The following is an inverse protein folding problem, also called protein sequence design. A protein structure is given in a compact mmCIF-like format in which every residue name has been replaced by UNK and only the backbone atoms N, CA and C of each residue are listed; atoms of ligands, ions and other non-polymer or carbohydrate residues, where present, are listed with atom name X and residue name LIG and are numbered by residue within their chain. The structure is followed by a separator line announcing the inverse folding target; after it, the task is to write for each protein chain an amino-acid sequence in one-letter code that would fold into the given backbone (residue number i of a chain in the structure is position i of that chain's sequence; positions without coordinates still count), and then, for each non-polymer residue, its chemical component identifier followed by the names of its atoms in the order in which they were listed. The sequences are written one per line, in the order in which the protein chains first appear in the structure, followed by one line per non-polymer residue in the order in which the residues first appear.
data_IF_989799501603
#
_entry.id   IF_989799501603
#
_cell.length_a   1.000
_cell.length_b   1.000
_cell.length_c   1.000
_cell.angle_alpha   90.00
_cell.angle_beta   90.00
_cell.angle_gamma   90.00
#
_symmetry.space_group_name_H-M   'P 1'
#
loop_
_entity.id
_entity.type
_entity.pdbx_description
1 polymer ?
#
# COMPACT_ATOMS: atom_id res chain seq x y z
N UNK A 1 -5.58 15.01 -21.43
CA UNK A 1 -5.21 15.99 -20.29
C UNK A 1 -4.14 14.45 -19.74
N UNK A 2 -2.81 14.79 -19.81
CA UNK A 2 -1.57 13.72 -18.86
C UNK A 2 -2.33 13.29 -17.35
N UNK A 3 -2.91 14.05 -16.91
CA UNK A 3 -3.12 13.85 -15.18
C UNK A 3 -4.43 13.23 -15.53
N UNK A 4 -5.24 13.06 -16.26
CA UNK A 4 -5.93 11.71 -16.80
C UNK A 4 -5.93 10.01 -16.71
N UNK A 5 -4.60 10.03 -16.98
CA UNK A 5 -3.99 8.80 -16.84
C UNK A 5 -3.96 8.14 -15.74
N UNK A 6 -3.89 8.78 -14.59
CA UNK A 6 -4.08 8.30 -12.82
C UNK A 6 -5.59 8.39 -12.41
N UNK A 7 -6.00 7.71 -13.35
CA UNK A 7 -7.52 7.57 -12.84
C UNK A 7 -8.13 6.82 -11.41
N UNK A 8 -8.69 6.73 -11.54
CA UNK A 8 -9.38 5.66 -10.10
C UNK A 8 -8.45 4.39 -9.71
N UNK A 9 -8.86 3.49 -10.91
CA UNK A 9 -8.33 2.43 -11.39
C UNK A 9 -6.88 2.55 -11.18
N UNK A 10 -5.81 3.00 -11.76
CA UNK A 10 -4.65 3.31 -11.49
C UNK A 10 -4.24 3.69 -9.99
N UNK A 11 -5.53 4.43 -9.40
CA UNK A 11 -4.80 4.71 -8.09
C UNK A 11 -4.81 3.70 -7.31
N UNK A 12 -5.92 2.74 -7.33
CA UNK A 12 -6.61 1.28 -6.53
C UNK A 12 -5.06 0.53 -6.86
N UNK A 13 -4.19 0.25 -8.31
CA UNK A 13 -2.98 -0.04 -8.60
C UNK A 13 -2.11 0.00 -7.59
N UNK A 14 -1.93 1.23 -8.05
CA UNK A 14 -1.07 1.66 -6.99
C UNK A 14 -0.84 1.88 -5.29
N UNK A 15 -2.17 1.80 -5.00
CA UNK A 15 -2.30 1.39 -3.58
C UNK A 15 -2.12 -0.55 -3.43
N UNK A 16 -2.59 -0.89 -4.08
CA UNK A 16 -2.18 -2.43 -3.97
C UNK A 16 -0.73 -2.96 -4.31
N UNK A 17 0.40 -1.97 -4.74
CA UNK A 17 1.51 -2.58 -5.06
C UNK A 17 1.93 -1.92 -3.57
N UNK A 18 1.59 -0.98 -3.35
CA UNK A 18 2.45 -0.55 -1.87
C UNK A 18 1.85 -1.15 -1.00
N UNK A 19 1.07 -1.97 -0.90
CA UNK A 19 0.50 -2.99 0.13
C UNK A 19 1.34 -4.19 0.16
N UNK A 20 1.11 -4.60 -1.47
CA UNK A 20 2.40 -5.88 -1.56
C UNK A 20 3.74 -5.46 -1.35
N UNK A 21 4.31 -4.70 -1.47
CA UNK A 21 5.41 -3.82 -1.08
C UNK A 21 5.97 -4.45 0.25
N UNK A 22 4.25 -3.43 0.75
CA UNK A 22 4.65 -3.74 2.70
C UNK A 22 4.88 -4.84 2.97
N UNK A 23 4.00 -5.72 2.47
CA UNK A 23 3.87 -7.46 2.96
C UNK A 23 5.34 -7.98 2.39
N UNK A 24 6.31 -7.87 1.06
CA UNK A 24 7.24 -8.61 1.13
C UNK A 24 8.40 -7.75 2.09
N UNK A 25 8.34 -7.07 2.56
CA UNK A 25 8.77 -6.55 3.67
C UNK A 25 8.99 -7.05 5.02
N UNK A 26 7.58 -7.23 5.35
CA UNK A 26 7.39 -8.15 6.23
C UNK A 26 8.21 -9.65 6.27
N UNK A 27 7.61 -10.29 5.14
CA UNK A 27 7.96 -11.69 4.75
C UNK A 27 9.42 -11.42 4.73
N UNK A 28 10.69 -10.85 4.08
CA UNK A 28 11.69 -11.01 3.62
C UNK A 28 12.72 -10.52 4.88
N UNK A 29 12.42 -9.42 5.65
CA UNK A 29 13.12 -9.11 7.05
C UNK A 29 12.39 -9.54 7.76
N UNK A 30 11.32 -10.22 8.23
CA UNK A 30 10.95 -11.13 9.19
C UNK A 30 10.41 -9.74 10.61
N UNK A 31 10.32 -9.94 11.73
CA UNK A 31 9.65 -8.95 12.79
C UNK A 31 10.84 -8.67 13.14
N UNK A 32 10.71 -7.28 13.18
CA UNK A 32 12.12 -6.22 13.91
C UNK A 32 11.63 -5.10 14.37
N UNK A 33 12.54 -4.22 14.78
CA UNK A 33 12.12 -2.89 15.19
C UNK A 33 10.85 -2.23 14.53
N UNK A 34 11.44 -2.75 13.28
CA UNK A 34 10.50 -1.17 12.15
C UNK A 34 9.24 -2.19 11.35
N UNK A 35 9.03 -3.40 11.98
CA UNK A 35 7.82 -3.88 11.71
C UNK A 35 6.47 -3.04 12.00
N UNK A 36 6.37 -2.73 13.27
CA UNK A 36 5.49 -1.75 13.80
C UNK A 36 5.14 -0.52 12.58
N UNK A 37 6.16 0.23 12.23
CA UNK A 37 5.97 1.12 11.43
C UNK A 37 5.80 0.27 9.90
N UNK A 38 5.81 -0.48 9.21
CA UNK A 38 4.98 -1.26 8.35
C UNK A 38 3.71 -1.68 8.48
N UNK A 39 3.41 -1.90 9.62
CA UNK A 39 2.32 -2.19 9.98
C UNK A 39 1.21 -1.05 9.91
N UNK A 40 1.60 -0.27 10.40
CA UNK A 40 1.17 0.92 10.59
C UNK A 40 0.68 1.55 9.28
N UNK A 41 2.01 1.67 8.11
CA UNK A 41 1.82 1.93 6.92
C UNK A 41 1.01 1.04 5.95
N UNK A 42 0.67 -0.47 6.75
CA UNK A 42 -0.59 -1.06 5.93
C UNK A 42 -1.42 -1.11 6.07
N UNK A 43 -1.87 -0.41 7.31
CA UNK A 43 -3.40 -0.11 8.19
C UNK A 43 -3.34 1.45 7.00
N UNK A 44 -2.75 2.13 6.95
CA UNK A 44 -3.45 3.12 6.08
C UNK A 44 -3.55 2.88 4.60
N UNK A 45 -2.81 2.30 3.76
CA UNK A 45 -3.24 2.10 2.77
C UNK A 45 -4.45 1.19 2.67
N UNK A 46 -4.64 0.39 3.33
CA UNK A 46 -5.47 -0.99 3.45
C UNK A 46 -7.12 0.15 3.98
N UNK A 47 -6.92 1.14 4.58
CA UNK A 47 -7.75 2.06 4.77
C UNK A 47 -8.05 2.93 3.32
N UNK A 48 -6.99 3.51 2.37
CA UNK A 48 -7.49 3.95 1.46
C UNK A 48 -8.18 3.21 0.43
N UNK A 49 -7.76 1.66 0.24
CA UNK A 49 -8.30 1.11 -0.40
C UNK A 49 -9.64 1.01 -0.35
N UNK A 50 -9.79 0.55 0.92
CA UNK A 50 -11.53 0.43 1.66
C UNK A 50 -12.12 1.52 0.76
N UNK A 51 -11.81 3.26 1.17
CA UNK A 51 -12.66 3.96 0.12
C UNK A 51 -12.53 4.34 -0.71
N UNK A 52 -11.58 3.58 -1.79
CA UNK A 52 -11.76 3.44 -3.00
C UNK A 52 -12.84 2.50 -4.19
N UNK A 53 -13.29 1.70 -2.83
CA UNK A 53 -14.34 0.80 -3.45
C UNK A 53 -15.64 1.23 -3.54
#
# INVERSE_FOLDING_TARGET
NPTNVFSKLNSTEAICARIDDKLSRIKNKGINDKTEDTIDDLIGYLILLKMSM
#
